data_IF_334816564922
#
_entry.id   IF_334816564922
#
_cell.length_a   1.000
_cell.length_b   1.000
_cell.length_c   1.000
_cell.angle_alpha   90.00
_cell.angle_beta   90.00
_cell.angle_gamma   90.00
#
_symmetry.space_group_name_H-M   'P 1'
#
loop_
_entity.id
_entity.type
_entity.pdbx_description
1 polymer ?
#
# COMPACT_ATOMS: atom_id res chain seq x y z
N UNK A 1 -24.55 3.62 11.22
CA UNK A 1 -24.57 4.49 12.38
C UNK A 1 -23.75 4.85 13.05
N UNK A 2 -22.74 3.58 13.33
CA UNK A 2 -21.79 3.22 13.94
C UNK A 2 -20.73 4.44 13.28
N UNK A 3 -20.52 3.70 11.53
CA UNK A 3 -19.71 4.85 10.92
C UNK A 3 -19.90 5.86 11.64
N UNK A 4 -21.25 6.59 11.00
CA UNK A 4 -21.41 8.40 11.26
C UNK A 4 -20.95 8.96 12.80
N UNK A 5 -21.35 7.86 13.80
CA UNK A 5 -20.99 8.20 15.05
C UNK A 5 -19.11 8.09 15.22
N UNK A 6 -18.43 7.52 14.93
CA UNK A 6 -16.95 7.73 14.44
C UNK A 6 -16.50 8.60 13.42
N UNK A 7 -17.32 8.95 12.32
CA UNK A 7 -16.51 9.78 11.35
C UNK A 7 -16.76 11.25 12.17
N UNK A 8 -18.11 11.46 13.14
CA UNK A 8 -18.31 12.62 13.55
C UNK A 8 -17.24 13.14 14.89
N UNK A 9 -16.64 12.37 15.73
CA UNK A 9 -15.65 11.80 16.58
C UNK A 9 -14.20 12.35 16.27
N UNK A 10 -13.81 11.10 15.21
CA UNK A 10 -12.82 11.58 14.48
C UNK A 10 -12.70 13.02 13.56
N UNK A 11 -13.68 13.85 12.88
CA UNK A 11 -13.39 14.72 12.44
C UNK A 11 -13.40 16.16 13.82
N UNK A 12 -14.35 15.79 14.39
CA UNK A 12 -13.84 17.15 15.88
C UNK A 12 -12.80 17.13 16.34
N UNK A 13 -12.09 15.79 16.49
CA UNK A 13 -10.85 15.93 17.05
C UNK A 13 -9.74 15.99 15.69
N UNK A 14 -10.36 16.05 14.51
CA UNK A 14 -8.74 16.40 13.40
C UNK A 14 -9.04 17.87 13.67
N UNK A 15 -10.24 18.49 13.39
CA UNK A 15 -10.55 20.16 13.51
C UNK A 15 -9.65 21.00 14.86
N UNK A 16 -9.84 20.21 15.46
CA UNK A 16 -8.97 21.36 16.91
C UNK A 16 -7.41 20.64 17.11
N UNK A 17 -7.06 19.84 16.59
CA UNK A 17 -5.70 19.66 16.22
C UNK A 17 -5.73 20.83 14.82
N UNK A 18 -5.81 20.44 13.86
CA UNK A 18 -6.07 21.44 12.66
C UNK A 18 -4.93 21.06 11.81
N UNK A 19 -4.62 19.87 11.22
CA UNK A 19 -3.20 19.50 10.73
C UNK A 19 -3.03 19.79 9.97
N UNK A 20 -1.97 20.46 9.03
CA UNK A 20 -0.97 21.03 8.03
C UNK A 20 -1.52 19.55 6.52
N UNK A 21 -1.30 18.61 7.23
CA UNK A 21 -1.54 17.63 6.07
C UNK A 21 -0.92 16.65 7.53
N UNK A 22 -2.08 15.15 6.56
CA UNK A 22 -1.84 13.76 7.40
C UNK A 22 -1.58 13.33 6.52
N UNK A 23 -0.70 12.39 6.78
CA UNK A 23 -0.10 11.26 5.65
C UNK A 23 -0.46 9.76 6.66
N UNK A 24 -0.61 8.96 5.66
CA UNK A 24 -1.39 7.70 6.17
C UNK A 24 -0.49 6.46 4.90
N UNK A 25 0.01 5.11 6.01
CA UNK A 25 0.49 4.27 5.11
C UNK A 25 -0.69 3.08 5.13
N UNK A 26 -2.21 3.77 4.86
CA UNK A 26 -3.22 2.55 4.81
C UNK A 26 -3.79 3.48 3.75
N UNK A 27 -4.27 2.80 2.97
CA UNK A 27 -5.17 3.20 1.60
C UNK A 27 -6.28 3.43 1.86
N UNK A 28 -7.20 2.60 3.00
CA UNK A 28 -8.61 2.61 3.27
C UNK A 28 -8.82 4.28 4.66
N UNK A 29 -7.62 4.33 5.21
CA UNK A 29 -7.48 5.21 6.02
C UNK A 29 -7.08 6.29 4.55
N UNK A 30 -6.87 6.25 3.85
CA UNK A 30 -6.36 7.68 3.00
C UNK A 30 -7.66 7.79 2.16
N UNK A 31 -8.34 6.91 1.75
CA UNK A 31 -9.69 6.85 1.12
C UNK A 31 -10.57 7.99 1.72
N UNK A 32 -11.27 7.17 3.09
CA UNK A 32 -11.77 7.66 3.95
C UNK A 32 -12.06 8.91 4.69
N UNK A 33 -10.16 9.42 4.78
CA UNK A 33 -10.03 10.56 5.58
C UNK A 33 -10.22 11.78 4.37
N UNK A 34 -9.88 11.48 3.30
CA UNK A 34 -10.07 12.31 2.01
C UNK A 34 -11.12 12.55 1.11
N UNK A 35 -11.95 11.72 1.68
CA UNK A 35 -13.41 11.65 0.40
C UNK A 35 -14.29 11.21 1.53
N UNK A 36 -14.22 10.74 2.65
CA UNK A 36 -15.83 10.01 2.90
C UNK A 36 -15.62 11.26 4.39
N UNK A 37 -14.96 12.04 4.81
CA UNK A 37 -14.77 12.53 5.88
C UNK A 37 -15.34 14.10 5.39
N UNK A 38 -15.04 14.39 4.33
CA UNK A 38 -15.77 15.29 3.75
C UNK A 38 -17.47 16.01 4.24
N UNK A 39 -18.29 15.15 3.99
CA UNK A 39 -19.77 14.82 4.37
C UNK A 39 -19.92 14.93 6.25
N UNK A 40 -18.51 15.00 6.51
CA UNK A 40 -18.92 15.27 7.77
C UNK A 40 -18.17 16.58 8.40
N UNK A 41 -17.80 17.67 7.11
CA UNK A 41 -16.96 18.57 7.71
C UNK A 41 -15.55 19.10 7.89
N UNK A 42 -15.07 17.14 7.43
CA UNK A 42 -13.91 16.99 7.39
C UNK A 42 -12.91 17.32 5.90
N UNK A 43 -12.30 18.73 6.25
CA UNK A 43 -11.48 19.19 5.04
C UNK A 43 -10.10 18.91 4.95
N UNK A 44 -9.40 17.57 4.81
CA UNK A 44 -7.79 17.87 5.04
C UNK A 44 -7.15 16.92 3.80
N UNK A 45 -5.68 17.86 3.87
CA UNK A 45 -4.78 17.46 2.57
C UNK A 45 -3.86 16.11 3.08
N UNK A 46 -4.36 15.19 2.78
CA UNK A 46 -4.53 13.81 3.09
C UNK A 46 -3.89 13.35 1.74
N UNK A 47 -2.49 12.81 1.87
CA UNK A 47 -1.47 12.28 1.12
C UNK A 47 -1.46 10.35 1.62
N UNK A 48 -0.74 9.66 0.83
CA UNK A 48 -0.71 8.40 1.20
C UNK A 48 0.86 8.75 0.95
N UNK A 49 1.30 7.65 2.12
CA UNK A 49 2.79 7.58 2.34
C UNK A 49 3.74 7.77 1.00
N UNK A 50 3.58 6.93 0.27
CA UNK A 50 4.59 6.54 -1.00
C UNK A 50 4.29 7.59 -1.94
N UNK A 51 3.30 8.91 -1.96
CA UNK A 51 2.92 10.36 -1.92
C UNK A 51 4.04 11.39 -1.43
N UNK A 52 3.90 10.77 -0.67
CA UNK A 52 5.04 11.80 0.04
C UNK A 52 6.26 11.32 0.23
N UNK A 53 6.80 10.09 0.42
CA UNK A 53 8.33 9.73 -0.12
C UNK A 53 8.50 10.08 -1.64
N UNK A 54 7.65 9.41 -2.51
CA UNK A 54 8.29 10.50 -3.61
C UNK A 54 8.02 12.29 -3.92
N UNK A 55 7.59 12.73 -2.92
CA UNK A 55 7.79 14.13 -3.21
C UNK A 55 9.19 14.71 -2.39
N UNK A 56 9.31 14.07 -1.09
CA UNK A 56 10.46 13.94 -0.49
C UNK A 56 11.99 13.61 -1.82
N UNK A 57 11.97 12.85 -2.29
CA UNK A 57 13.11 12.13 -2.97
C UNK A 57 13.35 13.19 -4.05
N UNK A 58 12.06 13.68 -4.78
CA UNK A 58 11.91 14.30 -6.01
C UNK A 58 12.73 16.05 -5.25
N UNK A 59 12.45 16.29 -4.64
CA UNK A 59 12.91 17.29 -3.72
C UNK A 59 14.31 17.47 -2.97
N UNK A 60 14.75 16.16 -3.02
CA UNK A 60 15.84 15.73 -2.28
C UNK A 60 16.00 16.49 -0.80
N UNK A 61 15.15 16.04 0.08
CA UNK A 61 14.75 16.19 1.15
C UNK A 61 15.53 14.73 1.68
N UNK A 62 15.28 13.53 1.55
CA UNK A 62 15.63 12.13 1.59
C UNK A 62 16.94 11.61 0.59
N UNK A 63 17.82 11.13 1.01
CA UNK A 63 18.55 10.48 0.26
C UNK A 63 18.57 9.07 0.03
N UNK A 64 18.75 8.07 -0.57
CA UNK A 64 18.78 6.38 -0.41
C UNK A 64 19.61 6.14 -1.06
N UNK A 65 20.42 4.93 -0.34
CA UNK A 65 21.02 4.10 -0.81
C UNK A 65 20.48 3.49 -2.05
N UNK A 66 21.35 3.14 -3.16
CA UNK A 66 20.76 2.91 -4.29
C UNK A 66 20.93 0.94 -4.42
N UNK A 67 19.40 0.47 -4.61
CA UNK A 67 18.91 -0.77 -4.36
C UNK A 67 18.75 -1.78 -5.68
N UNK A 68 19.36 -2.74 -5.87
CA UNK A 68 19.41 -3.42 -7.35
C UNK A 68 18.73 -4.23 -7.23
N UNK A 69 18.33 -4.82 -6.34
CA UNK A 69 17.13 -6.18 -5.79
C UNK A 69 16.33 -6.32 -7.26
N UNK A 70 15.60 -7.14 -7.77
CA UNK A 70 14.52 -7.33 -8.20
C UNK A 70 13.13 -7.36 -7.66
N UNK A 71 12.66 -5.91 -8.30
CA UNK A 71 11.15 -5.68 -7.22
C UNK A 71 9.91 -6.31 -7.74
N UNK A 72 8.98 -6.83 -7.10
CA UNK A 72 7.53 -6.50 -8.01
C UNK A 72 6.63 -5.47 -6.84
N UNK A 73 6.26 -4.94 -8.18
CA UNK A 73 4.81 -4.07 -6.93
C UNK A 73 3.21 -4.36 -7.08
N UNK A 74 2.94 -4.36 -5.89
CA UNK A 74 1.64 -5.12 -5.58
C UNK A 74 0.53 -3.89 -5.46
N UNK A 75 -0.03 -3.68 -6.47
CA UNK A 75 -1.23 -2.42 -6.10
C UNK A 75 -1.85 -2.79 -5.70
N UNK A 76 -2.27 -1.73 -4.25
CA UNK A 76 -3.48 -2.20 -3.59
C UNK A 76 -4.74 -1.60 -4.17
N UNK A 77 -5.51 -2.02 -4.15
CA UNK A 77 -7.15 -1.42 -4.89
C UNK A 77 -7.23 -0.65 -4.24
N UNK A 78 -7.45 0.27 -3.14
CA UNK A 78 -7.65 1.43 -2.39
C UNK A 78 -6.81 2.41 -3.04
N UNK A 79 -5.77 1.60 -3.16
CA UNK A 79 -4.55 3.09 -3.39
C UNK A 79 -4.96 3.28 -4.99
N UNK A 80 -5.21 2.68 -5.74
CA UNK A 80 -4.87 2.68 -6.71
C UNK A 80 -6.76 2.79 -7.72
N UNK A 81 -7.10 2.19 -7.89
CA UNK A 81 -8.19 1.57 -8.07
C UNK A 81 -9.61 2.67 -7.74
N UNK A 82 -9.39 3.17 -6.46
CA UNK A 82 -10.59 4.03 -5.67
C UNK A 82 -9.82 5.37 -5.75
N UNK A 83 -8.73 5.52 -6.17
CA UNK A 83 -7.67 7.32 -5.61
C UNK A 83 -6.94 7.49 -6.63
N UNK A 84 -6.52 6.36 -7.51
CA UNK A 84 -6.03 6.81 -8.94
C UNK A 84 -4.39 6.77 -8.68
N UNK A 85 -3.75 6.64 -7.36
CA UNK A 85 -2.38 6.41 -7.00
C UNK A 85 -1.62 4.91 -7.95
N UNK A 86 -1.18 4.91 -8.91
CA UNK A 86 -0.37 4.19 -9.57
C UNK A 86 1.29 4.42 -10.03
N UNK A 87 0.90 5.99 -10.25
CA UNK A 87 2.61 6.39 -10.46
C UNK A 87 3.34 6.14 -9.11
N UNK A 88 3.20 7.00 -8.30
CA UNK A 88 4.27 7.46 -7.16
C UNK A 88 4.98 6.37 -6.56
N UNK A 89 4.50 5.42 -5.64
CA UNK A 89 4.56 3.94 -5.63
C UNK A 89 5.78 3.47 -6.50
N UNK A 90 5.64 3.63 -7.77
CA UNK A 90 6.86 3.32 -8.77
C UNK A 90 7.95 4.56 -8.90
N UNK A 91 7.65 5.57 -8.68
CA UNK A 91 8.70 6.72 -9.03
C UNK A 91 9.59 6.39 -7.73
N UNK A 92 8.84 5.83 -6.53
CA UNK A 92 9.73 5.49 -5.01
C UNK A 92 10.67 4.76 -5.51
N UNK A 93 9.99 3.22 -5.69
CA UNK A 93 11.03 2.31 -6.12
C UNK A 93 12.02 2.66 -7.17
N UNK A 94 11.91 3.21 -8.25
CA UNK A 94 12.74 3.54 -8.94
C UNK A 94 13.25 4.31 -8.94
N UNK A 95 13.17 5.48 -8.06
CA UNK A 95 13.99 6.64 -7.50
C UNK A 95 15.30 6.23 -6.69
N UNK A 96 15.01 4.93 -6.05
CA UNK A 96 16.24 4.33 -5.13
C UNK A 96 16.79 3.51 -5.56
N UNK A 97 16.58 3.15 -7.13
CA UNK A 97 17.23 2.13 -7.74
C UNK A 97 16.95 1.03 -8.03
N UNK A 98 15.41 0.12 -7.34
CA UNK A 98 15.17 -0.90 -7.74
C UNK A 98 15.01 -1.81 -9.30
N UNK A 99 15.05 -2.27 -9.32
CA UNK A 99 15.14 -3.41 -10.60
C UNK A 99 13.25 -3.73 -10.98
N UNK A 100 12.27 -2.80 -11.16
CA UNK A 100 11.00 -2.83 -10.98
C UNK A 100 10.48 -3.81 -12.49
N UNK A 101 9.86 -4.48 -11.73
CA UNK A 101 8.92 -5.93 -12.73
C UNK A 101 7.74 -5.59 -13.18
N UNK A 102 6.62 -5.54 -13.64
CA UNK A 102 5.44 -5.68 -13.37
C UNK A 102 4.72 -7.30 -13.81
N UNK A 103 3.63 -7.29 -12.91
CA UNK A 103 2.80 -8.72 -13.33
C UNK A 103 2.06 -8.42 -14.33
N UNK A 104 1.70 -9.49 -14.53
CA UNK A 104 0.97 -9.68 -15.88
C UNK A 104 -0.40 -8.96 -15.50
N UNK A 105 -1.27 -8.56 -14.20
CA UNK A 105 -2.05 -7.80 -13.65
C UNK A 105 -1.65 -6.67 -13.24
N UNK A 106 -1.91 -5.44 -13.25
CA UNK A 106 -0.89 -4.72 -12.67
C UNK A 106 -2.26 -3.59 -12.91
N UNK A 107 -1.84 -2.30 -11.97
CA UNK A 107 -2.61 -1.30 -12.46
C UNK A 107 -4.27 -0.91 -12.11
N UNK A 108 -5.11 -0.91 -13.03
CA UNK A 108 -6.68 -0.86 -12.94
C UNK A 108 -6.71 -2.23 -12.99
N UNK A 109 -5.93 -3.23 -13.37
CA UNK A 109 -6.25 -4.99 -13.41
C UNK A 109 -5.40 -5.37 -12.69
N UNK A 110 -5.19 -5.07 -11.68
CA UNK A 110 -4.56 -5.66 -10.35
C UNK A 110 -5.51 -6.69 -9.80
N UNK A 111 -4.56 -7.54 -9.59
CA UNK A 111 -5.77 -9.00 -8.86
C UNK A 111 -5.48 -8.39 -7.61
N UNK A 112 -6.77 -8.89 -6.48
CA UNK A 112 -6.97 -8.86 -5.25
C UNK A 112 -5.92 -9.56 -4.20
N UNK A 113 -5.58 -8.77 -3.39
CA UNK A 113 -4.68 -9.68 -1.89
C UNK A 113 -5.56 -10.59 -0.69
N UNK A 114 -7.02 -10.51 -1.50
CA UNK A 114 -7.67 -11.49 -0.78
C UNK A 114 -8.13 -10.60 0.64
N UNK A 115 -7.58 -9.50 1.13
CA UNK A 115 -8.51 -9.42 2.41
C UNK A 115 -9.55 -8.62 2.87
N UNK A 116 -10.03 -7.63 1.38
CA UNK A 116 -11.75 -7.20 0.98
C UNK A 116 -12.86 -8.71 1.17
N UNK A 117 -13.85 -7.41 1.69
CA UNK A 117 -15.17 -8.16 1.89
C UNK A 117 -15.06 -8.61 3.14
N UNK A 118 -13.91 -8.00 4.62
CA UNK A 118 -14.09 -8.64 5.92
C UNK A 118 -13.15 -10.58 5.85
N UNK A 119 -12.57 -10.79 4.51
CA UNK A 119 -11.86 -11.94 4.55
C UNK A 119 -10.86 -12.10 5.31
N UNK A 120 -10.43 -10.76 5.65
CA UNK A 120 -8.98 -11.06 6.40
C UNK A 120 -9.76 -11.30 8.18
N UNK A 121 -11.16 -11.17 8.25
CA UNK A 121 -11.46 -11.69 9.46
C UNK A 121 -12.19 -13.28 9.92
N UNK A 122 -12.49 -13.70 8.17
CA UNK A 122 -13.58 -14.61 7.64
C UNK A 122 -12.48 -16.03 7.66
N UNK A 123 -13.32 -17.69 8.27
CA UNK A 123 -12.54 -18.48 8.04
C UNK A 123 -12.84 -18.70 6.55
N UNK A 124 -11.71 -19.24 5.91
CA UNK A 124 -11.46 -19.82 4.28
C UNK A 124 -12.97 -19.90 3.61
N UNK A 125 -13.24 -19.64 2.52
CA UNK A 125 -14.24 -20.61 2.27
C UNK A 125 -14.08 -21.56 1.17
N UNK A 126 -14.93 -22.78 0.85
CA UNK A 126 -14.37 -23.99 0.04
C UNK A 126 -13.92 -23.29 -1.31
N UNK A 127 -12.82 -23.77 -1.69
CA UNK A 127 -12.78 -23.13 -3.38
C UNK A 127 -11.34 -23.60 -3.63
N UNK A 128 -11.06 -23.88 -5.37
CA UNK A 128 -9.78 -24.00 -5.66
C UNK A 128 -8.25 -23.69 -5.07
N UNK A 129 -8.37 -22.66 -4.87
CA UNK A 129 -7.29 -21.70 -4.35
C UNK A 129 -7.89 -20.71 -3.54
N UNK A 130 -6.84 -19.92 -2.52
CA UNK A 130 -7.51 -18.57 -1.86
C UNK A 130 -6.90 -17.18 -2.87
N UNK A 131 -7.55 -16.27 -2.88
CA UNK A 131 -7.23 -15.44 -3.71
C UNK A 131 -6.30 -14.67 -3.59
N UNK A 132 -5.30 -14.53 -1.66
CA UNK A 132 -3.72 -14.81 -1.80
C UNK A 132 -3.08 -15.15 -2.41
N UNK A 133 -3.53 -16.55 -2.25
CA UNK A 133 -2.66 -17.62 -3.06
C UNK A 133 -2.33 -17.15 -4.61
N UNK A 134 -3.44 -17.32 -5.14
CA UNK A 134 -2.91 -16.76 -6.47
C UNK A 134 -2.44 -15.57 -6.60
N UNK A 135 -2.42 -14.54 -6.36
CA UNK A 135 -1.77 -13.42 -6.38
C UNK A 135 -0.55 -13.41 -5.86
N UNK A 136 -0.17 -13.91 -5.12
CA UNK A 136 1.39 -14.17 -4.22
C UNK A 136 1.97 -15.04 -5.30
N UNK A 137 1.39 -15.62 -6.08
CA UNK A 137 2.19 -16.73 -7.04
C UNK A 137 2.42 -16.37 -8.21
N UNK A 138 1.53 -14.78 -8.60
CA UNK A 138 1.39 -14.24 -10.46
C UNK A 138 2.56 -13.26 -10.08
N UNK A 139 2.98 -12.98 -8.26
CA UNK A 139 3.96 -12.09 -8.05
C UNK A 139 5.31 -12.56 -8.37
N UNK A 140 4.95 -13.80 -8.10
CA UNK A 140 6.60 -14.34 -7.70
C UNK A 140 6.42 -15.34 -8.97
N UNK A 141 5.72 -15.24 -10.05
CA UNK A 141 6.41 -15.68 -11.07
C UNK A 141 6.99 -14.43 -12.24
N UNK A 142 7.24 -13.52 -11.27
CA UNK A 142 7.51 -12.49 -12.34
C UNK A 142 9.43 -12.55 -12.52
N UNK A 143 9.47 -13.42 -10.95
CA UNK A 143 10.87 -13.61 -11.05
C UNK A 143 11.74 -12.64 -10.01
N UNK A 144 10.96 -11.90 -9.44
CA UNK A 144 11.30 -10.70 -8.42
C UNK A 144 12.06 -11.34 -7.30
N UNK A 145 12.69 -10.75 -6.62
CA UNK A 145 13.20 -11.12 -5.22
C UNK A 145 12.45 -10.46 -3.68
N UNK A 146 11.56 -9.40 -3.99
CA UNK A 146 10.82 -8.14 -3.32
C UNK A 146 9.54 -8.27 -3.66
N UNK A 147 8.55 -8.70 -2.79
CA UNK A 147 7.09 -7.56 -3.22
C UNK A 147 7.05 -6.41 -2.13
N UNK A 148 6.77 -5.45 -2.91
CA UNK A 148 6.75 -4.11 -2.41
C UNK A 148 5.28 -4.39 -2.45
N UNK A 149 4.69 -3.21 -1.11
CA UNK A 149 3.66 -3.15 -0.98
C UNK A 149 3.14 -1.35 -0.61
N UNK A 150 2.05 -0.86 -0.65
CA UNK A 150 1.91 0.42 0.31
C UNK A 150 0.27 0.15 1.17
N UNK A 151 0.29 -1.18 1.31
CA UNK A 151 -0.67 -1.50 2.39
C UNK A 151 -1.01 -2.10 3.05
N UNK A 152 -1.06 -2.06 4.75
CA UNK A 152 -0.62 -3.15 6.01
C UNK A 152 -1.86 -4.54 5.68
N UNK A 153 -2.81 -4.68 4.80
CA UNK A 153 -3.92 -5.45 4.83
C UNK A 153 -2.98 -6.28 3.60
N UNK A 154 -2.55 -5.68 2.51
CA UNK A 154 -2.06 -6.55 1.48
C UNK A 154 -0.98 -7.11 1.93
N UNK A 155 0.00 -6.49 2.56
CA UNK A 155 1.39 -7.01 3.14
C UNK A 155 1.17 -8.00 4.09
N UNK A 156 0.10 -7.90 5.22
CA UNK A 156 -0.34 -9.14 5.67
C UNK A 156 -0.62 -10.24 5.05
N UNK A 157 -1.62 -10.25 4.12
CA UNK A 157 -2.26 -11.48 3.02
C UNK A 157 -0.93 -11.97 2.66
N UNK A 158 0.07 -11.40 1.91
CA UNK A 158 1.10 -11.65 1.12
C UNK A 158 2.57 -12.57 2.41
N UNK A 159 2.13 -12.42 3.38
CA UNK A 159 3.05 -12.59 4.58
C UNK A 159 2.51 -13.92 4.75
N UNK A 160 1.04 -14.47 4.48
CA UNK A 160 0.35 -15.42 5.00
C UNK A 160 1.05 -16.43 4.33
N UNK A 161 0.92 -16.05 2.57
CA UNK A 161 1.20 -17.03 1.49
C UNK A 161 3.20 -17.40 2.07
N UNK A 162 3.68 -16.29 2.03
CA UNK A 162 5.39 -16.30 2.31
C UNK A 162 5.72 -17.29 3.75
N UNK A 163 4.91 -17.85 4.56
CA UNK A 163 4.88 -18.27 5.41
C UNK A 163 4.68 -19.59 5.26
N UNK A 164 3.70 -20.33 4.05
CA UNK A 164 3.68 -21.14 3.67
C UNK A 164 4.41 -22.05 2.27
N UNK A 165 5.25 -20.87 1.94
CA UNK A 165 6.19 -21.09 0.87
C UNK A 165 8.16 -21.64 1.07
N UNK A 166 8.38 -22.38 0.82
CA UNK A 166 9.90 -23.09 0.74
C UNK A 166 10.56 -22.04 0.07
N UNK A 167 10.47 -21.77 -0.68
CA UNK A 167 11.34 -20.22 -1.58
C UNK A 167 10.95 -18.54 -1.32
N UNK A 168 10.39 -17.95 -0.17
CA UNK A 168 9.81 -17.44 0.17
C UNK A 168 10.52 -15.72 -0.50
N UNK A 169 9.06 -15.41 -0.85
CA UNK A 169 9.92 -13.92 -1.48
C UNK A 169 10.32 -13.15 -0.05
N UNK A 170 10.84 -11.40 -0.01
CA UNK A 170 10.75 -11.11 0.76
C UNK A 170 9.28 -10.29 0.54
N UNK A 171 8.36 -9.69 1.53
CA UNK A 171 7.41 -8.74 1.36
C UNK A 171 7.78 -7.41 2.59
N UNK A 172 7.80 -6.71 1.70
CA UNK A 172 7.91 -4.76 2.41
C UNK A 172 6.95 -3.86 1.67
N UNK A 173 6.47 -3.31 2.83
CA UNK A 173 6.36 -2.01 2.46
C UNK A 173 7.41 -0.89 1.78
N UNK A 174 6.81 0.11 0.74
CA UNK A 174 7.71 0.52 0.04
C UNK A 174 8.20 1.91 0.78
N UNK A 175 8.08 2.64 2.43
CA UNK A 175 8.13 3.13 3.46
C UNK A 175 9.80 1.99 4.36
N UNK A 176 9.63 1.32 4.20
CA UNK A 176 10.23 -0.01 5.15
C UNK A 176 11.55 -0.28 4.17
N UNK A 177 11.38 -0.56 2.68
CA UNK A 177 12.34 -0.51 1.68
C UNK A 177 13.10 0.96 1.63
N UNK A 178 12.27 2.13 1.60
CA UNK A 178 13.04 3.17 1.47
C UNK A 178 14.11 3.37 3.11
N UNK A 179 13.18 3.24 4.08
CA UNK A 179 13.55 3.66 5.20
C UNK A 179 15.21 2.47 5.40
N UNK A 180 15.92 1.13 4.78
CA UNK A 180 16.49 0.64 4.81
C UNK A 180 17.78 1.53 4.06
N UNK A 181 17.56 1.81 3.36
CA UNK A 181 18.57 2.37 2.61
C UNK A 181 18.62 4.47 2.73
N UNK A 182 17.87 4.80 3.75
CA UNK A 182 17.79 5.37 4.47
C UNK A 182 19.66 6.73 4.56
N UNK A 183 20.24 7.44 4.14
CA UNK A 183 21.54 7.97 4.26
C UNK A 183 21.50 9.05 5.71
N UNK A 184 22.53 9.28 6.32
CA UNK A 184 22.47 10.09 7.85
C UNK A 184 22.48 10.96 6.74
#
# INVERSE_FOLDING_TARGET
YLFFQLATENVETLNEVAPKTIVTTCPHCFHTLKNEYKDFGGHYRVVHHTEFIAELLRKGKIRVEEETRKVVFHDPCYLGRHNGVYEAPREVLKGVGFALTEPPRSRERSFCCGAGGAQFWKEEEPGAMRVSENRYKELKGTGAEVIATGCPFCMTMMNVEVAQDEKPLEVLDIAELVARGLKA
#
